data_IF_344042020243
#
_entry.id   IF_344042020243
#
_cell.length_a   1.000
_cell.length_b   1.000
_cell.length_c   1.000
_cell.angle_alpha   90.00
_cell.angle_beta   90.00
_cell.angle_gamma   90.00
#
_symmetry.space_group_name_H-M   'P 1'
#
loop_
_entity.id
_entity.type
_entity.pdbx_description
1 polymer ?
#
# COMPACT_ATOMS: atom_id res chain seq x y z
N UNK A 1 12.73 11.25 6.81
CA UNK A 1 11.81 11.24 7.17
C UNK A 1 10.72 10.28 6.34
N UNK A 2 9.92 9.58 6.58
CA UNK A 2 8.77 9.25 5.56
C UNK A 2 7.62 9.98 5.78
N UNK A 3 7.11 9.99 4.27
CA UNK A 3 5.90 10.94 4.49
C UNK A 3 4.70 10.51 4.98
N UNK A 4 4.76 8.68 5.75
CA UNK A 4 3.90 8.40 6.81
C UNK A 4 4.26 8.92 7.98
N UNK A 5 5.32 9.07 8.45
CA UNK A 5 5.53 9.50 9.84
C UNK A 5 5.46 11.14 9.69
N UNK A 6 5.38 11.98 8.97
CA UNK A 6 5.23 13.34 8.78
C UNK A 6 3.66 13.19 8.61
N UNK A 7 2.78 12.79 7.84
CA UNK A 7 1.71 12.75 8.35
C UNK A 7 1.24 12.35 9.59
N UNK A 8 1.70 11.16 10.68
CA UNK A 8 0.72 11.33 11.56
C UNK A 8 1.66 12.28 12.62
N UNK A 9 2.99 12.91 12.23
CA UNK A 9 3.03 13.57 13.36
C UNK A 9 2.42 15.03 13.35
N UNK A 10 1.95 15.16 11.53
CA UNK A 10 1.15 16.50 11.71
C UNK A 10 -0.17 16.38 12.39
N UNK A 11 -0.94 15.15 12.17
CA UNK A 11 -1.77 14.86 12.58
C UNK A 11 -2.07 14.89 14.03
N UNK A 12 -0.73 14.49 14.82
CA UNK A 12 -0.96 14.51 16.50
C UNK A 12 -1.01 16.07 16.62
N UNK A 13 0.33 16.71 16.39
CA UNK A 13 -0.40 18.09 16.41
C UNK A 13 -1.60 19.32 16.46
N UNK A 14 -1.72 18.73 15.49
CA UNK A 14 -3.51 18.60 14.92
C UNK A 14 -4.51 18.64 16.16
N UNK A 15 -4.30 18.02 16.55
CA UNK A 15 -5.11 16.80 17.83
C UNK A 15 -6.50 16.19 16.62
N UNK A 16 -5.57 15.86 15.57
CA UNK A 16 -6.75 15.27 14.45
C UNK A 16 -6.51 13.42 14.35
N UNK A 17 -7.72 12.61 14.23
CA UNK A 17 -7.40 11.43 13.78
C UNK A 17 -7.12 11.23 12.35
N UNK A 18 -6.38 10.24 12.06
CA UNK A 18 -6.46 10.00 10.30
C UNK A 18 -7.36 9.39 9.90
N UNK A 19 -7.66 10.05 8.45
CA UNK A 19 -8.25 9.02 7.32
C UNK A 19 -7.60 8.58 6.37
N UNK A 20 -7.99 7.13 6.68
CA UNK A 20 -7.14 6.57 5.43
C UNK A 20 -8.10 5.58 4.62
N UNK A 21 -7.95 5.99 3.49
CA UNK A 21 -9.10 5.04 1.99
C UNK A 21 -8.59 4.24 1.30
N UNK A 22 -9.31 3.07 1.35
CA UNK A 22 -8.49 2.26 -0.03
C UNK A 22 -9.46 2.07 -0.82
N UNK A 23 -8.77 2.28 -1.84
CA UNK A 23 -9.43 2.24 -3.52
C UNK A 23 -8.56 0.83 -4.44
N UNK A 24 -9.47 0.18 -5.27
CA UNK A 24 -8.69 -0.42 -6.52
C UNK A 24 -8.38 -0.02 -7.33
N UNK A 25 -6.58 0.30 -7.57
CA UNK A 25 -6.57 0.67 -8.80
C UNK A 25 -7.04 0.00 -9.90
N UNK A 26 -6.81 1.09 -11.51
CA UNK A 26 -8.10 0.75 -12.09
C UNK A 26 -9.41 0.42 -12.38
N UNK A 27 -9.77 0.23 -11.04
CA UNK A 27 -11.24 0.10 -10.79
C UNK A 27 -12.38 1.07 -11.09
N UNK A 28 -13.33 1.16 -11.97
CA UNK A 28 -13.57 0.43 -13.41
C UNK A 28 -12.52 0.58 -14.28
N UNK A 29 -11.91 1.76 -14.22
CA UNK A 29 -10.97 1.99 -15.68
C UNK A 29 -9.68 2.31 -15.27
N UNK A 30 -8.75 2.22 -16.09
CA UNK A 30 -7.40 2.68 -15.39
C UNK A 30 -7.19 4.18 -15.70
N UNK A 31 -7.65 5.09 -16.42
CA UNK A 31 -7.82 6.25 -16.31
C UNK A 31 -8.04 7.25 -15.22
N UNK A 32 -9.28 6.75 -14.54
CA UNK A 32 -9.67 7.72 -13.70
C UNK A 32 -8.88 7.59 -11.74
N UNK A 33 -8.11 6.28 -11.69
CA UNK A 33 -7.35 5.99 -10.57
C UNK A 33 -6.88 7.41 -10.22
N UNK A 34 -5.87 8.42 -10.83
CA UNK A 34 -5.27 9.12 -10.30
C UNK A 34 -5.75 10.10 -10.17
N UNK A 35 -7.26 10.64 -10.93
CA UNK A 35 -7.92 11.89 -10.79
C UNK A 35 -8.68 11.48 -9.37
N UNK A 36 -9.00 9.98 -9.07
CA UNK A 36 -9.71 9.66 -7.92
C UNK A 36 -9.08 9.63 -6.66
N UNK A 37 -7.66 9.54 -7.08
CA UNK A 37 -6.26 9.72 -5.60
C UNK A 37 -6.55 11.62 -5.13
N UNK A 38 -6.03 12.38 -6.55
CA UNK A 38 -6.64 13.68 -6.07
C UNK A 38 -7.64 14.24 -5.98
N UNK A 39 -8.81 13.63 -6.10
CA UNK A 39 -10.19 14.24 -5.03
C UNK A 39 -10.16 13.27 -3.62
N UNK A 40 -9.73 12.25 -3.66
CA UNK A 40 -9.57 12.02 -2.42
C UNK A 40 -9.14 12.70 -1.31
N UNK A 41 -7.61 13.47 -1.51
CA UNK A 41 -6.89 14.24 -1.32
C UNK A 41 -7.49 15.45 -0.74
N UNK A 42 -8.07 15.81 -1.65
CA UNK A 42 -9.11 17.60 -1.90
C UNK A 42 -10.49 17.14 -0.97
N UNK A 43 -11.17 15.78 -0.86
CA UNK A 43 -12.20 15.31 0.16
C UNK A 43 -11.41 15.59 1.78
N UNK A 44 -9.93 15.54 2.15
CA UNK A 44 -9.04 15.24 3.54
C UNK A 44 -8.73 14.35 3.95
N UNK A 45 -8.21 12.95 2.96
CA UNK A 45 -8.05 11.76 3.24
C UNK A 45 -6.69 12.12 3.47
N UNK A 46 -6.01 11.49 4.64
CA UNK A 46 -4.81 12.01 4.71
C UNK A 46 -3.61 10.80 4.40
N UNK A 47 -4.35 9.52 4.15
CA UNK A 47 -3.29 8.61 3.47
C UNK A 47 -4.45 7.65 2.65
N UNK A 48 -3.67 7.21 1.27
CA UNK A 48 -4.44 6.27 0.26
C UNK A 48 -3.81 5.15 -0.03
N UNK A 49 -4.75 4.14 0.55
CA UNK A 49 -4.18 2.61 0.41
C UNK A 49 -4.81 2.24 -1.11
N UNK A 50 -3.84 2.00 -1.66
CA UNK A 50 -4.05 1.80 -3.18
C UNK A 50 -4.39 0.34 -3.74
N UNK A 51 -4.95 -0.29 -3.76
CA UNK A 51 -5.14 -2.13 -4.07
C UNK A 51 -4.65 -2.14 -5.30
N UNK A 52 -3.99 -2.95 -5.34
CA UNK A 52 -2.62 -4.12 -6.29
C UNK A 52 -4.25 -5.28 -7.16
N UNK A 53 -4.68 -5.00 -8.13
CA UNK A 53 -5.66 -6.17 -8.29
C UNK A 53 -4.56 -7.80 -8.70
N UNK A 54 -5.49 -8.36 -8.17
CA UNK A 54 -4.96 -9.88 -7.58
C UNK A 54 -6.17 -11.07 -8.66
N UNK A 55 -5.67 -12.04 -8.99
CA UNK A 55 -6.54 -12.86 -9.74
C UNK A 55 -7.23 -14.07 -8.73
N UNK A 56 -6.35 -14.33 -7.33
CA UNK A 56 -7.03 -15.06 -6.26
C UNK A 56 -6.57 -14.40 -5.08
N UNK A 57 -8.39 -13.02 -4.80
CA UNK A 57 -8.31 -12.62 -3.38
C UNK A 57 -9.10 -13.01 -2.37
N UNK A 58 -8.10 -14.13 -2.03
CA UNK A 58 -8.46 -15.04 -0.69
C UNK A 58 -8.80 -14.14 0.58
N UNK A 59 -8.21 -13.10 0.27
CA UNK A 59 -8.19 -12.02 2.23
C UNK A 59 -8.94 -11.19 1.68
N UNK A 60 -9.97 -11.19 0.79
CA UNK A 60 -10.68 -10.25 0.42
C UNK A 60 -12.41 -10.14 0.63
N UNK A 61 -13.20 -9.45 0.86
CA UNK A 61 -14.24 -9.27 0.74
C UNK A 61 -15.09 -9.20 -0.48
N UNK A 62 -16.35 -9.64 -0.93
CA UNK A 62 -16.81 -9.07 -1.88
C UNK A 62 -17.16 -8.29 -3.23
N UNK A 63 -16.88 -7.15 -1.89
CA UNK A 63 -17.20 -5.76 -2.57
C UNK A 63 -15.69 -5.32 -3.51
N UNK A 64 -14.25 -6.03 -2.78
CA UNK A 64 -13.46 -5.46 -2.72
C UNK A 64 -12.68 -6.42 -4.11
N UNK A 65 -13.54 -7.76 -4.18
CA UNK A 65 -12.97 -9.01 -5.32
C UNK A 65 -13.66 -8.56 -6.54
N UNK A 66 -14.92 -7.68 -6.77
CA UNK A 66 -15.34 -7.64 -7.59
C UNK A 66 -15.09 -5.99 -7.90
N UNK A 67 -14.28 -5.37 -7.30
CA UNK A 67 -13.36 -3.97 -7.59
C UNK A 67 -12.02 -4.58 -8.70
N UNK A 68 -11.86 -5.85 -7.68
CA UNK A 68 -10.82 -6.33 -8.25
C UNK A 68 -10.64 -7.02 -9.53
N UNK A 69 -11.88 -8.02 -10.11
CA UNK A 69 -12.44 -8.06 -11.00
C UNK A 69 -12.05 -6.84 -11.90
N UNK A 70 -13.19 -6.23 -12.07
CA UNK A 70 -13.35 -5.00 -13.02
C UNK A 70 -11.88 -4.78 -13.32
N UNK A 71 -11.17 -4.06 -12.38
CA UNK A 71 -9.28 -3.76 -13.01
C UNK A 71 -8.55 -4.72 -13.38
N UNK A 72 -9.20 -6.26 -13.55
CA UNK A 72 -8.32 -7.32 -14.22
C UNK A 72 -8.82 -7.10 -15.73
N UNK A 73 -10.54 -7.14 -15.81
CA UNK A 73 -10.74 -6.83 -16.99
C UNK A 73 -10.26 -6.20 -17.86
N UNK A 74 -10.12 -5.13 -17.56
CA UNK A 74 -9.34 -3.90 -18.18
C UNK A 74 -7.62 -3.83 -18.40
N UNK A 75 -6.95 -4.92 -17.74
CA UNK A 75 -5.81 -5.24 -17.81
C UNK A 75 -4.94 -4.65 -16.62
N UNK A 76 -5.51 -4.10 -15.62
CA UNK A 76 -4.65 -3.38 -14.73
C UNK A 76 -3.61 -4.50 -13.90
N UNK A 77 -2.26 -4.47 -13.98
CA UNK A 77 -1.05 -5.01 -13.45
C UNK A 77 -0.24 -4.07 -12.64
N UNK A 78 0.46 -4.87 -11.42
CA UNK A 78 1.33 -4.20 -10.68
C UNK A 78 2.20 -3.27 -11.45
N UNK A 79 2.54 -3.35 -12.61
CA UNK A 79 2.85 -1.82 -13.16
C UNK A 79 2.29 -1.02 -13.67
N UNK A 80 1.28 -0.84 -13.52
CA UNK A 80 0.54 -0.21 -13.84
C UNK A 80 -0.10 0.84 -12.74
N UNK A 81 0.26 -0.05 -11.80
CA UNK A 81 -0.40 0.63 -10.53
C UNK A 81 1.22 1.76 -10.03
N UNK A 82 2.27 1.23 -9.91
CA UNK A 82 3.61 2.01 -9.72
C UNK A 82 3.68 2.91 -10.80
N UNK A 83 3.25 2.78 -11.76
CA UNK A 83 2.97 3.78 -12.92
C UNK A 83 1.75 4.61 -12.20
N UNK A 84 1.10 4.74 -11.57
CA UNK A 84 -0.52 5.62 -11.20
C UNK A 84 0.46 6.56 -10.28
N UNK A 85 1.09 5.34 -9.38
CA UNK A 85 1.51 6.31 -8.03
C UNK A 85 2.77 7.37 -8.52
N UNK A 86 3.89 7.09 -9.86
CA UNK A 86 4.35 8.25 -10.57
C UNK A 86 3.89 9.08 -11.12
N UNK A 87 2.61 8.88 -11.64
CA UNK A 87 1.47 9.98 -12.08
C UNK A 87 1.27 11.00 -11.01
N UNK A 88 1.01 10.35 -9.82
CA UNK A 88 0.53 11.30 -9.10
C UNK A 88 1.37 12.28 -7.87
N UNK A 89 1.95 11.61 -7.99
CA UNK A 89 3.42 11.65 -7.50
C UNK A 89 4.25 13.20 -8.38
N UNK A 90 3.59 13.65 -9.73
CA UNK A 90 4.10 14.92 -10.51
C UNK A 90 3.29 16.18 -9.55
N UNK A 91 2.14 15.91 -8.58
CA UNK A 91 1.42 17.28 -8.34
C UNK A 91 1.06 16.99 -6.72
N UNK A 92 1.61 15.91 -6.65
CA UNK A 92 1.46 15.60 -5.04
C UNK A 92 2.50 15.04 -4.25
N UNK A 93 3.47 15.70 -3.40
CA UNK A 93 4.66 15.09 -2.67
C UNK A 93 4.55 14.70 -1.57
N UNK A 94 3.07 14.90 -0.69
CA UNK A 94 2.81 15.05 -0.06
C UNK A 94 1.88 13.79 1.12
N UNK A 95 1.29 13.50 -0.02
CA UNK A 95 -0.20 12.41 0.89
C UNK A 95 0.35 10.92 0.74
N UNK A 96 1.03 9.98 1.81
CA UNK A 96 1.20 8.95 1.74
C UNK A 96 1.14 7.90 1.04
N UNK A 97 1.38 7.08 0.31
CA UNK A 97 0.85 6.28 -0.88
C UNK A 97 1.36 4.67 -0.33
N UNK A 98 0.08 3.62 0.40
CA UNK A 98 0.43 2.66 0.90
C UNK A 98 -0.05 1.37 -0.03
N UNK A 99 0.77 0.90 -0.94
CA UNK A 99 0.06 -0.35 -1.67
C UNK A 99 0.14 -1.84 -0.92
N UNK A 100 -1.35 -1.98 -1.22
CA UNK A 100 -1.68 -3.16 -0.40
C UNK A 100 -2.32 -4.42 -1.36
N UNK A 101 -1.74 -5.45 -1.49
CA UNK A 101 -2.24 -6.69 -2.36
C UNK A 101 -1.25 -7.79 -1.60
N UNK A 102 -1.21 -8.78 -2.74
CA UNK A 102 -0.69 -10.20 -2.85
C UNK A 102 0.63 -10.84 -3.12
N UNK A 103 1.39 -11.67 -2.21
CA UNK A 103 2.82 -11.80 -2.48
C UNK A 103 3.23 -11.89 -4.08
N UNK A 104 2.11 -12.62 -4.42
CA UNK A 104 2.61 -13.29 -6.07
C UNK A 104 2.97 -12.40 -6.90
N UNK A 105 2.16 -11.42 -7.35
CA UNK A 105 2.74 -10.54 -8.54
C UNK A 105 4.07 -9.76 -8.37
N UNK A 106 4.62 -9.32 -6.55
CA UNK A 106 5.93 -8.94 -6.56
C UNK A 106 6.77 -9.68 -6.18
N UNK A 107 6.29 -11.48 -5.93
CA UNK A 107 7.23 -12.77 -6.02
C UNK A 107 7.87 -12.51 -7.90
N UNK A 108 7.07 -12.50 -8.78
CA UNK A 108 7.30 -13.02 -10.24
C UNK A 108 7.81 -11.91 -10.54
N UNK A 109 7.87 -10.34 -10.11
CA UNK A 109 8.65 -9.01 -10.38
C UNK A 109 10.03 -9.57 -9.82
N UNK A 110 10.31 -9.78 -8.97
CA UNK A 110 11.61 -10.37 -7.89
C UNK A 110 11.50 -8.85 -6.69
N UNK A 111 12.03 -9.21 -5.49
CA UNK A 111 11.71 -8.27 -4.54
C UNK A 111 12.78 -6.89 -4.32
N UNK A 112 13.89 -6.72 -4.96
CA UNK A 112 14.60 -5.64 -5.00
C UNK A 112 14.34 -5.19 -6.54
N UNK A 113 13.96 -6.04 -7.73
CA UNK A 113 13.65 -5.22 -9.04
C UNK A 113 11.78 -4.14 -8.22
N UNK A 114 11.31 -5.00 -7.36
CA UNK A 114 9.70 -4.40 -7.47
C UNK A 114 9.89 -3.25 -6.38
N UNK A 115 10.75 -3.28 -5.12
CA UNK A 115 11.14 -2.12 -4.45
C UNK A 115 11.87 -1.14 -4.81
N UNK A 116 12.58 -0.99 -5.79
CA UNK A 116 13.62 -0.51 -6.70
C UNK A 116 12.48 0.46 -7.26
N UNK A 117 11.33 0.15 -8.20
CA UNK A 117 10.72 0.80 -9.02
C UNK A 117 9.39 1.21 -8.18
N UNK A 118 9.36 0.96 -7.12
CA UNK A 118 8.07 1.30 -6.07
C UNK A 118 8.37 2.50 -5.24
N UNK A 119 9.67 2.42 -4.80
CA UNK A 119 10.27 3.35 -3.92
C UNK A 119 10.52 4.67 -4.91
N UNK A 120 11.39 4.38 -5.93
CA UNK A 120 11.09 5.32 -7.90
C UNK A 120 10.13 5.86 -8.14
N UNK A 121 8.78 5.19 -8.18
CA UNK A 121 7.63 6.22 -8.47
C UNK A 121 7.08 6.44 -6.64
N UNK A 122 7.81 6.59 -5.78
CA UNK A 122 6.70 7.39 -4.61
C UNK A 122 6.17 6.62 -4.16
N UNK A 123 6.18 5.16 -3.64
CA UNK A 123 5.73 4.70 -2.88
C UNK A 123 5.87 4.82 -1.68
N UNK A 124 5.18 4.94 -0.21
CA UNK A 124 5.61 4.70 0.71
C UNK A 124 5.20 3.77 1.75
N UNK A 125 4.84 3.00 1.23
CA UNK A 125 4.47 1.73 2.29
C UNK A 125 3.83 0.62 1.10
N UNK A 126 4.17 -0.77 2.09
CA UNK A 126 3.48 -1.97 1.70
C UNK A 126 2.56 -2.99 2.49
N UNK A 127 1.46 -3.06 2.54
CA UNK A 127 0.89 -4.24 3.45
C UNK A 127 0.60 -5.35 2.35
N UNK A 128 1.63 -6.09 2.72
CA UNK A 128 1.13 -7.64 1.77
C UNK A 128 0.37 -8.84 2.95
N UNK A 129 -0.95 -8.62 2.38
CA UNK A 129 -1.96 -9.60 3.10
C UNK A 129 -1.94 -11.23 3.27
N UNK A 130 -1.12 -11.44 2.69
CA UNK A 130 -0.86 -12.97 2.68
C UNK A 130 0.89 -13.25 2.75
N UNK A 131 1.27 -12.65 3.70
CA UNK A 131 2.93 -12.48 3.96
C UNK A 131 2.68 -12.37 5.63
N UNK A 132 2.91 -13.61 6.57
CA UNK A 132 2.58 -13.41 8.05
C UNK A 132 4.44 -12.81 8.47
N UNK A 133 4.78 -12.01 9.22
CA UNK A 133 5.96 -11.61 9.91
C UNK A 133 6.94 -12.42 9.71
N UNK A 134 6.39 -13.89 10.65
CA UNK A 134 7.90 -14.95 9.85
C UNK A 134 8.44 -15.33 8.70
N UNK A 135 7.30 -15.06 7.19
CA UNK A 135 8.48 -14.90 6.32
C UNK A 135 8.45 -13.59 5.80
N UNK A 136 8.18 -12.58 6.19
CA UNK A 136 8.39 -11.27 4.95
C UNK A 136 9.87 -11.01 5.63
N UNK A 137 10.69 -11.50 5.59
CA UNK A 137 12.18 -10.96 5.58
C UNK A 137 12.95 -10.06 4.62
N UNK A 138 12.86 -10.99 3.43
CA UNK A 138 13.21 -11.12 2.14
C UNK A 138 12.49 -10.00 1.59
N UNK A 139 11.22 -9.17 2.09
CA UNK A 139 10.84 -8.51 1.21
C UNK A 139 11.04 -7.28 2.09
N UNK A 140 10.96 -7.30 3.80
CA UNK A 140 11.18 -6.23 4.13
C UNK A 140 12.77 -5.77 4.00
N UNK A 141 13.66 -6.19 3.93
CA UNK A 141 15.12 -5.52 3.64
C UNK A 141 15.08 -4.87 2.41
N UNK A 142 14.30 -5.57 1.25
CA UNK A 142 13.95 -4.94 0.11
C UNK A 142 13.44 -3.74 -0.39
N UNK A 143 12.38 -3.26 0.66
CA UNK A 143 11.20 -2.26 0.95
C UNK A 143 12.10 -1.23 1.58
N UNK A 144 12.86 -1.83 2.88
CA UNK A 144 13.71 -0.60 4.02
C UNK A 144 14.78 -0.11 2.95
N UNK A 145 15.74 -0.72 2.39
CA UNK A 145 16.62 -0.56 1.72
C UNK A 145 16.09 0.82 -0.04
N UNK A 146 14.75 0.96 0.08
CA UNK A 146 14.53 1.88 -0.96
C UNK A 146 13.35 2.27 -0.01
N UNK A 147 13.33 2.85 1.01
CA UNK A 147 12.46 3.23 1.52
C UNK A 147 10.79 3.53 1.97
N UNK A 148 10.62 1.81 1.83
CA UNK A 148 9.21 1.76 1.92
C UNK A 148 8.96 1.12 3.09
N UNK A 149 7.94 1.69 3.89
CA UNK A 149 7.48 0.96 5.09
C UNK A 149 6.96 -0.08 4.94
N UNK A 150 7.24 -1.50 5.41
CA UNK A 150 6.51 -2.54 5.63
C UNK A 150 5.10 -2.71 6.70
N UNK A 151 4.32 -2.45 6.42
CA UNK A 151 3.16 -2.57 7.30
C UNK A 151 2.46 -3.99 7.11
N UNK A 152 2.48 -4.29 8.79
CA UNK A 152 2.16 -5.67 9.25
C UNK A 152 0.60 -5.28 9.57
N UNK A 153 -0.35 -6.88 9.49
CA UNK A 153 -1.45 -7.04 10.25
C UNK A 153 -1.72 -7.08 11.14
N UNK A 154 -2.21 -6.49 11.86
CA UNK A 154 -2.54 -7.03 14.06
C UNK A 154 -4.19 -7.36 13.73
N UNK A 155 -4.12 -8.83 14.32
CA UNK A 155 -5.71 -9.38 14.80
C UNK A 155 -5.85 -9.53 16.22
N UNK A 156 -6.86 -9.34 17.27
CA UNK A 156 -7.47 -9.29 18.59
C UNK A 156 -6.72 -10.56 18.93
N UNK A 157 -6.68 -11.51 18.00
CA UNK A 157 -5.86 -12.90 18.84
C UNK A 157 -4.57 -12.95 18.58
N UNK A 158 -4.04 -12.43 17.58
CA UNK A 158 -2.17 -11.94 17.87
C UNK A 158 -1.72 -12.74 19.63
N UNK A 159 -0.46 -13.56 19.03
CA UNK A 159 -0.42 -13.79 20.73
C UNK A 159 0.82 -12.73 21.16
N UNK A 160 0.86 -12.56 22.50
CA UNK A 160 2.09 -11.26 22.32
C UNK A 160 3.12 -11.50 21.88
N UNK A 161 3.64 -13.05 21.52
CA UNK A 161 5.37 -13.20 21.06
C UNK A 161 4.96 -13.02 19.43
N UNK A 162 3.69 -13.45 18.53
CA UNK A 162 4.22 -12.46 17.28
C UNK A 162 3.90 -10.91 17.58
N UNK A 163 3.38 -10.41 18.41
CA UNK A 163 2.50 -8.82 18.05
C UNK A 163 4.27 -8.57 18.29
N UNK A 164 5.22 -9.15 19.80
CA UNK A 164 6.43 -8.66 19.64
C UNK A 164 7.58 -8.33 18.30
N UNK A 165 7.35 -9.73 17.40
CA UNK A 165 7.71 -9.43 15.82
C UNK A 165 7.38 -8.91 15.09
N UNK A 166 6.05 -8.46 15.08
CA UNK A 166 5.47 -7.14 14.27
C UNK A 166 5.92 -6.00 14.65
N UNK A 167 6.17 -5.60 16.10
CA UNK A 167 6.56 -4.56 16.38
C UNK A 167 8.15 -4.02 16.27
N UNK A 168 8.89 -5.65 16.05
CA UNK A 168 10.63 -5.32 15.36
C UNK A 168 10.56 -4.90 13.98
N UNK A 169 9.76 -5.43 13.14
CA UNK A 169 9.50 -5.09 11.69
C UNK A 169 8.75 -4.57 11.08
N UNK A 170 7.25 -3.67 11.68
CA UNK A 170 6.90 -2.88 10.83
C UNK A 170 7.40 -1.67 10.93
N UNK A 171 6.87 -0.84 9.81
CA UNK A 171 7.35 0.57 10.11
C UNK A 171 6.02 1.29 9.31
N UNK A 172 6.25 2.69 9.86
CA UNK A 172 4.84 3.26 8.92
C UNK A 172 3.72 3.22 10.34
N UNK A 173 2.79 2.20 9.93
CA UNK A 173 1.89 1.78 10.96
C UNK A 173 1.63 0.54 11.75
N UNK A 174 1.13 0.12 12.45
CA UNK A 174 0.45 -1.39 12.72
C UNK A 174 -1.48 -1.27 13.26
#
# INVERSE_FOLDING_TARGET
MSRITSCFERLANENRKALVVYIVAGDPVKSITVDLMHALVDAGVDLIELGVPFTDPEADGPVIQLGAQRALDVGTTLKDVIGMVAEFRKTDDTTPIVLMGYLNPIEKMGYANFAEKAGRAGVDGTINVNVPPEEGELLDKSLIEHGIDPVYLMAPTTTETRAKLIFSRARGFV
#
